data_IF_251730791077
#
_entry.id   IF_251730791077
#
_cell.length_a   1.000
_cell.length_b   1.000
_cell.length_c   1.000
_cell.angle_alpha   90.00
_cell.angle_beta   90.00
_cell.angle_gamma   90.00
#
_symmetry.space_group_name_H-M   'P 1'
#
loop_
_entity.id
_entity.type
_entity.pdbx_description
1 polymer ?
#
# COMPACT_ATOMS: atom_id res chain seq x y z
N UNK A 1 15.55 8.37 5.33
CA UNK A 1 14.62 7.89 6.31
C UNK A 1 12.97 8.20 5.56
N UNK A 2 12.01 7.54 5.80
CA UNK A 2 10.54 7.33 5.48
C UNK A 2 9.94 8.54 6.49
N UNK A 3 8.85 9.15 5.98
CA UNK A 3 8.16 10.60 6.94
C UNK A 3 8.58 10.48 8.56
N UNK A 4 8.24 11.07 8.89
CA UNK A 4 8.07 10.95 10.93
C UNK A 4 6.89 10.10 11.23
N UNK A 5 6.79 9.69 12.28
CA UNK A 5 6.01 8.75 12.76
C UNK A 5 4.49 9.40 12.75
N UNK A 6 4.28 10.83 13.33
CA UNK A 6 3.30 11.80 13.08
C UNK A 6 2.64 11.90 11.81
N UNK A 7 3.40 11.93 11.07
CA UNK A 7 3.47 12.15 9.60
C UNK A 7 2.73 11.05 9.02
N UNK A 8 3.12 9.74 9.13
CA UNK A 8 2.25 8.71 8.38
C UNK A 8 1.19 8.00 9.34
N UNK A 9 1.35 8.16 10.50
CA UNK A 9 -0.06 8.55 11.22
C UNK A 9 -1.37 9.37 11.04
N UNK A 10 -0.75 10.64 10.62
CA UNK A 10 -1.87 11.66 9.54
C UNK A 10 -2.08 10.71 8.60
N UNK A 11 -1.02 10.37 8.02
CA UNK A 11 -1.68 9.96 6.38
C UNK A 11 -2.53 8.91 6.69
N UNK A 12 -2.04 7.85 7.22
CA UNK A 12 -2.82 6.39 7.59
C UNK A 12 -4.12 6.50 7.71
N UNK A 13 -4.75 7.86 8.71
CA UNK A 13 -5.78 8.18 9.58
C UNK A 13 -6.58 8.80 7.99
N UNK A 14 -5.68 9.68 6.79
CA UNK A 14 -6.44 10.11 6.13
C UNK A 14 -6.96 8.84 5.10
N UNK A 15 -6.04 8.24 4.72
CA UNK A 15 -6.25 7.10 3.97
C UNK A 15 -7.47 6.49 4.54
N UNK A 16 -7.89 5.84 5.61
CA UNK A 16 -8.86 5.09 6.27
C UNK A 16 -10.22 5.88 6.27
N UNK A 17 -10.11 7.17 5.78
CA UNK A 17 -11.61 8.06 5.11
C UNK A 17 -12.34 7.81 3.86
N UNK A 18 -10.67 7.68 2.92
CA UNK A 18 -10.76 7.93 1.86
C UNK A 18 -10.85 6.81 0.68
N UNK A 19 -10.43 5.76 1.45
CA UNK A 19 -9.94 4.44 0.67
C UNK A 19 -11.09 3.36 1.43
N UNK A 20 -11.54 2.67 0.69
CA UNK A 20 -12.80 1.53 1.10
C UNK A 20 -11.59 -0.09 1.37
N UNK A 21 -10.19 0.18 2.19
CA UNK A 21 -9.87 -0.75 2.70
C UNK A 21 -10.45 -1.39 3.63
N UNK A 22 -10.49 -2.52 4.19
CA UNK A 22 -10.90 -3.38 5.22
C UNK A 22 -9.79 -3.58 6.09
N UNK A 23 -8.49 -3.93 5.65
CA UNK A 23 -7.45 -4.50 6.79
C UNK A 23 -5.78 -3.77 5.90
N UNK A 24 -4.80 -3.38 7.16
CA UNK A 24 -3.79 -2.81 6.77
C UNK A 24 -2.76 -3.71 7.15
N UNK A 25 -1.87 -4.17 6.21
CA UNK A 25 -0.45 -4.80 6.30
C UNK A 25 0.61 -3.77 6.57
N UNK A 26 1.29 -3.61 7.86
CA UNK A 26 2.27 -2.53 7.88
C UNK A 26 3.72 -3.26 7.34
N UNK A 27 4.19 -1.98 7.44
CA UNK A 27 5.30 -2.21 6.83
C UNK A 27 6.50 -2.39 8.16
N UNK A 28 7.29 -3.61 7.89
CA UNK A 28 8.37 -4.22 8.66
C UNK A 28 8.96 -3.37 9.87
N UNK A 29 9.39 -2.10 9.07
CA UNK A 29 10.07 -1.16 10.16
C UNK A 29 8.87 -0.30 10.87
N UNK A 30 7.56 -0.34 10.96
CA UNK A 30 6.56 0.71 11.30
C UNK A 30 6.79 -0.05 12.66
N UNK A 31 6.75 0.87 13.69
CA UNK A 31 6.90 0.72 15.45
C UNK A 31 5.83 1.37 16.23
N UNK A 32 4.29 1.60 14.86
CA UNK A 32 3.31 2.76 15.46
C UNK A 32 1.88 1.75 15.15
N UNK A 33 1.19 1.76 15.97
CA UNK A 33 -0.34 1.53 15.36
C UNK A 33 -1.45 3.05 15.30
N UNK A 34 -2.16 2.61 14.26
CA UNK A 34 -3.24 3.64 14.29
C UNK A 34 -4.74 3.07 14.41
N UNK A 35 -5.33 4.23 15.37
CA UNK A 35 -6.52 3.76 16.02
C UNK A 35 -7.81 3.28 15.31
N UNK A 36 -8.29 2.75 15.46
CA UNK A 36 -9.85 2.13 14.35
C UNK A 36 -9.29 1.63 13.01
N UNK A 37 -7.94 1.17 12.80
CA UNK A 37 -7.35 0.34 11.47
C UNK A 37 -7.40 -0.95 12.20
N UNK A 38 -7.73 -1.99 11.13
CA UNK A 38 -8.02 -3.44 10.99
C UNK A 38 -6.42 -4.03 10.66
N UNK A 39 -5.75 -4.56 11.63
CA UNK A 39 -4.19 -4.65 11.14
C UNK A 39 -4.04 -6.23 10.69
N UNK A 40 -3.61 -6.33 9.44
CA UNK A 40 -3.13 -7.69 9.61
C UNK A 40 -1.89 -8.17 10.37
N UNK A 41 -1.90 -9.56 11.19
CA UNK A 41 -1.27 -9.86 12.28
C UNK A 41 -0.53 -11.25 11.26
N UNK A 42 0.72 -10.76 10.69
CA UNK A 42 1.15 -11.93 9.94
C UNK A 42 2.90 -12.14 10.10
N UNK A 43 3.57 -13.10 11.02
CA UNK A 43 5.00 -13.14 10.40
C UNK A 43 5.41 -13.74 8.86
N UNK A 44 4.97 -12.93 8.29
CA UNK A 44 5.32 -13.32 6.75
C UNK A 44 5.48 -12.10 6.22
N UNK A 45 6.13 -12.06 5.40
CA UNK A 45 6.59 -10.94 4.29
C UNK A 45 4.72 -10.64 3.25
N UNK A 46 4.60 -9.89 2.78
CA UNK A 46 3.50 -9.35 2.01
C UNK A 46 3.39 -10.16 1.24
N UNK A 47 4.58 -10.31 0.14
CA UNK A 47 4.21 -11.36 -0.94
C UNK A 47 3.64 -12.56 -0.88
N UNK A 48 4.59 -13.47 0.92
CA UNK A 48 4.10 -14.44 1.13
C UNK A 48 2.75 -14.68 1.48
N UNK A 49 2.70 -13.44 2.06
CA UNK A 49 1.00 -13.30 2.61
C UNK A 49 -0.05 -13.61 1.61
N UNK A 50 0.08 -13.12 0.66
CA UNK A 50 -0.84 -12.87 -0.27
C UNK A 50 -0.74 -13.75 -1.34
N UNK A 51 -0.05 -14.77 -1.64
CA UNK A 51 0.39 -16.29 -2.05
C UNK A 51 -0.35 -17.18 -1.42
N UNK A 52 -0.09 -17.19 0.29
CA UNK A 52 -0.62 -18.49 0.77
C UNK A 52 -1.94 -18.54 1.48
N UNK A 53 -1.83 -16.82 1.65
CA UNK A 53 -3.81 -16.95 2.12
C UNK A 53 -4.88 -16.25 1.65
N UNK A 54 -4.28 -15.60 0.09
CA UNK A 54 -5.03 -15.04 -0.73
C UNK A 54 -5.17 -15.24 -2.30
N UNK A 55 -4.08 -16.28 -2.65
CA UNK A 55 -4.04 -16.76 -4.38
C UNK A 55 -5.64 -17.13 -5.22
N UNK A 56 -6.15 -17.59 -4.07
CA UNK A 56 -8.05 -17.99 -4.73
C UNK A 56 -9.01 -17.02 -4.29
N UNK A 57 -8.17 -15.78 -3.41
CA UNK A 57 -9.58 -14.45 -3.49
C UNK A 57 -9.06 -13.40 -4.46
N UNK A 58 -10.25 -12.46 -5.22
CA UNK A 58 -9.80 -11.10 -5.66
C UNK A 58 -9.49 -10.31 -4.48
N UNK A 59 -8.34 -9.92 -4.64
CA UNK A 59 -8.09 -8.63 -3.49
C UNK A 59 -7.53 -7.35 -4.17
N UNK A 60 -8.15 -6.35 -3.75
CA UNK A 60 -7.65 -4.92 -3.96
C UNK A 60 -6.45 -4.49 -3.01
N UNK A 61 -5.53 -4.36 -3.43
CA UNK A 61 -4.42 -3.74 -2.67
C UNK A 61 -4.03 -2.19 -2.71
N UNK A 62 -4.29 -1.18 -1.92
CA UNK A 62 -3.66 0.12 -2.26
C UNK A 62 -2.33 0.54 -1.57
N UNK A 63 -1.77 0.77 -2.40
CA UNK A 63 -0.18 1.11 -2.58
C UNK A 63 0.08 2.36 -2.25
N UNK A 64 1.48 2.63 -1.63
CA UNK A 64 2.00 4.18 -2.44
C UNK A 64 2.52 4.25 -3.68
N UNK A 65 4.11 3.85 -2.96
CA UNK A 65 4.93 3.04 -4.37
C UNK A 65 5.65 1.87 -3.45
N UNK A 66 4.87 0.93 -3.24
CA UNK A 66 6.01 -0.51 -2.92
C UNK A 66 6.43 -0.83 -3.75
N UNK A 67 7.82 -1.50 -3.82
CA UNK A 67 8.26 -2.85 -4.63
C UNK A 67 7.34 -3.77 -4.61
N UNK A 68 7.22 -4.25 -3.78
CA UNK A 68 6.68 -5.59 -3.51
C UNK A 68 5.14 -5.24 -4.31
N UNK A 69 4.23 -4.67 -4.53
CA UNK A 69 3.36 -3.95 -5.67
C UNK A 69 3.74 -4.91 -7.41
N UNK A 70 4.92 -4.54 -7.63
CA UNK A 70 5.49 -5.43 -8.91
C UNK A 70 5.30 -6.84 -8.86
N UNK A 71 5.72 -7.11 -8.23
CA UNK A 71 5.71 -8.87 -8.13
C UNK A 71 4.33 -10.05 -8.09
N UNK A 72 3.52 -8.51 -7.95
CA UNK A 72 1.89 -9.24 -7.72
C UNK A 72 1.26 -8.58 -9.11
N UNK A 73 2.27 -7.32 -9.75
CA UNK A 73 1.00 -7.14 -10.93
C UNK A 73 0.52 -8.44 -12.20
N UNK A 74 1.23 -9.01 -11.82
CA UNK A 74 0.68 -10.81 -13.20
C UNK A 74 -0.36 -11.00 -12.27
N UNK A 75 -0.79 -11.16 -10.68
CA UNK A 75 -1.47 -12.84 -10.53
C UNK A 75 -2.63 -11.97 -10.78
N UNK A 76 -3.64 -13.25 -10.90
CA UNK A 76 -4.88 -12.58 -11.87
C UNK A 76 -5.90 -12.57 -10.94
N UNK A 77 -5.68 -12.43 -9.52
CA UNK A 77 -6.87 -12.49 -8.83
C UNK A 77 -6.29 -11.07 -8.06
N UNK A 78 -4.96 -10.55 -8.26
CA UNK A 78 -4.92 -9.29 -7.54
C UNK A 78 -5.01 -7.78 -8.26
N UNK A 79 -5.70 -6.69 -7.62
CA UNK A 79 -5.64 -5.62 -8.30
C UNK A 79 -4.99 -4.24 -7.72
N UNK A 80 -3.88 -4.14 -8.03
CA UNK A 80 -3.21 -2.98 -7.63
C UNK A 80 -3.74 -1.74 -7.87
N UNK A 81 -4.21 -1.14 -6.43
CA UNK A 81 -4.22 0.83 -6.76
C UNK A 81 -3.48 1.12 -6.47
N UNK A 82 -2.21 2.36 -6.97
CA UNK A 82 -1.36 3.04 -6.78
C UNK A 82 -2.03 4.21 -6.24
N UNK A 83 -1.55 4.57 -5.52
CA UNK A 83 -1.89 6.57 -4.73
C UNK A 83 -0.44 6.99 -4.96
N UNK A 84 -0.85 8.21 -5.46
CA UNK A 84 0.02 9.55 -5.27
C UNK A 84 0.02 10.37 -3.91
N UNK A 85 1.22 10.25 -3.00
CA UNK A 85 1.01 11.42 -2.55
C UNK A 85 1.64 12.50 -2.84
N UNK A 86 1.05 13.60 -1.89
CA UNK A 86 1.82 14.87 -2.18
C UNK A 86 3.08 15.33 -1.39
N UNK A 87 4.12 14.28 -0.94
CA UNK A 87 5.33 14.02 -0.42
C UNK A 87 6.32 14.62 -1.90
N UNK A 88 7.30 15.69 -1.46
CA UNK A 88 7.67 16.61 -2.60
C UNK A 88 8.97 14.81 -3.11
N UNK A 89 9.06 14.29 -1.86
CA UNK A 89 10.43 13.25 -2.05
C UNK A 89 10.20 12.50 -2.86
N UNK A 90 9.01 11.82 -3.31
CA UNK A 90 8.80 10.79 -3.60
C UNK A 90 7.87 10.82 -5.06
N UNK A 91 7.56 12.29 -5.24
CA UNK A 91 6.94 12.49 -7.23
C UNK A 91 7.92 11.85 -7.97
N UNK A 92 9.24 11.66 -7.95
CA UNK A 92 9.87 11.18 -8.98
C UNK A 92 9.67 9.42 -9.12
N UNK A 93 9.13 8.77 -8.18
CA UNK A 93 8.86 7.64 -8.09
C UNK A 93 7.51 7.39 -9.27
N UNK A 94 6.86 8.13 -8.76
CA UNK A 94 5.18 8.21 -9.93
C UNK A 94 5.48 8.98 -10.93
N UNK A 95 6.55 9.61 -11.39
CA UNK A 95 6.45 10.09 -12.25
C UNK A 95 6.84 9.17 -13.71
N UNK A 96 7.65 7.94 -13.28
CA UNK A 96 8.05 7.01 -14.00
C UNK A 96 7.15 5.84 -14.27
N UNK A 97 5.65 6.29 -13.79
CA UNK A 97 4.76 5.44 -13.75
C UNK A 97 3.76 5.13 -15.21
N UNK A 98 4.14 6.20 -15.89
CA UNK A 98 2.99 6.45 -17.20
C UNK A 98 4.59 5.22 -18.07
N UNK A 99 6.04 5.81 -18.03
CA UNK A 99 6.45 4.76 -18.53
C UNK A 99 6.48 3.13 -18.89
N UNK A 100 6.38 2.77 -17.22
CA UNK A 100 5.59 1.23 -16.34
C UNK A 100 4.32 1.02 -17.15
N UNK A 101 3.49 2.10 -17.99
CA UNK A 101 2.01 1.77 -18.06
C UNK A 101 1.36 1.40 -16.55
N UNK A 102 1.94 2.19 -15.40
CA UNK A 102 1.02 2.09 -14.84
C UNK A 102 0.15 3.06 -14.39
N UNK A 103 -1.34 3.14 -13.78
CA UNK A 103 -1.73 4.41 -13.84
C UNK A 103 -2.33 4.69 -12.09
N UNK A 104 -2.05 5.80 -11.37
CA UNK A 104 -2.67 6.37 -10.18
C UNK A 104 -4.00 6.35 -9.87
N UNK A 105 -4.52 5.30 -9.25
CA UNK A 105 -5.59 5.75 -8.88
C UNK A 105 -6.51 6.66 -7.99
N UNK A 106 -5.61 6.94 -6.90
CA UNK A 106 -5.82 8.13 -6.13
C UNK A 106 -4.23 9.38 -5.75
N UNK A 107 -5.19 11.12 -5.88
CA UNK A 107 -3.98 11.25 -5.26
C UNK A 107 -4.28 11.83 -3.84
N UNK A 108 -3.49 11.74 -2.70
CA UNK A 108 -3.93 12.17 -1.09
C UNK A 108 -2.60 13.15 -0.72
#
# INVERSE_FOLDING_TARGET
>A
MLNTKEENLSLIKKLKDQLPFGYYFPHPAEDYRVDGVNYVESELIFEDYVFKHLSNKKVIIYTFFSSVAFNLLSHPNVEIRFIRTSIPRWQFCYDSFSDLGLTIYKEI
#
